data_IF_102203240769
#
_entry.id   IF_102203240769
#
_cell.length_a   1.000
_cell.length_b   1.000
_cell.length_c   1.000
_cell.angle_alpha   90.00
_cell.angle_beta   90.00
_cell.angle_gamma   90.00
#
_symmetry.space_group_name_H-M   'P 1'
#
loop_
_entity.id
_entity.type
_entity.pdbx_description
1 polymer ?
#
# COMPACT_ATOMS: atom_id res chain seq x y z
N UNK A 1 -49.81 -71.73 -17.22
CA UNK A 1 -49.37 -72.78 -15.41
C UNK A 1 -48.49 -71.50 -15.28
N UNK A 2 -47.76 -71.01 -14.39
CA UNK A 2 -46.09 -70.71 -14.08
C UNK A 2 -45.33 -69.89 -14.55
N UNK A 3 -44.71 -68.81 -14.17
CA UNK A 3 -43.60 -67.99 -14.48
C UNK A 3 -42.35 -68.01 -13.96
N UNK A 4 -41.39 -67.92 -14.54
CA UNK A 4 -39.92 -67.47 -13.96
C UNK A 4 -39.02 -67.30 -15.30
N UNK A 5 -39.01 -66.08 -16.14
CA UNK A 5 -38.33 -64.66 -15.65
C UNK A 5 -36.89 -64.78 -15.05
N UNK A 6 -35.66 -64.40 -15.66
CA UNK A 6 -34.30 -63.58 -15.69
C UNK A 6 -33.87 -63.78 -14.66
N UNK A 7 -32.68 -63.41 -15.02
CA UNK A 7 -31.30 -63.31 -14.42
C UNK A 7 -29.77 -63.75 -14.64
N UNK A 8 -29.37 -62.90 -15.82
CA UNK A 8 -28.03 -62.39 -16.06
C UNK A 8 -26.95 -62.30 -14.65
N UNK A 9 -25.66 -62.47 -14.91
CA UNK A 9 -24.82 -62.38 -14.17
C UNK A 9 -23.67 -62.19 -15.09
N UNK A 10 -23.02 -61.32 -15.22
CA UNK A 10 -21.33 -60.70 -15.94
C UNK A 10 -20.83 -60.35 -15.33
N UNK A 11 -19.78 -60.88 -14.83
CA UNK A 11 -18.32 -60.16 -14.15
C UNK A 11 -18.04 -59.43 -12.82
N UNK A 12 -17.72 -60.22 -11.77
CA UNK A 12 -16.76 -59.87 -10.52
C UNK A 12 -15.36 -59.96 -10.66
N UNK A 13 -14.77 -58.94 -10.52
CA UNK A 13 -13.18 -59.43 -10.46
C UNK A 13 -12.88 -58.11 -9.08
N UNK A 14 -12.68 -58.58 -7.91
CA UNK A 14 -12.30 -58.05 -7.09
C UNK A 14 -10.18 -57.52 -7.34
N UNK A 15 -9.76 -56.93 -6.33
CA UNK A 15 -9.69 -56.20 -4.91
C UNK A 15 -8.52 -55.32 -5.49
N UNK A 16 -8.83 -53.77 -4.88
CA UNK A 16 -7.84 -52.75 -4.32
C UNK A 16 -7.99 -51.64 -3.72
N UNK A 17 -7.39 -52.49 -2.43
CA UNK A 17 -7.41 -50.74 -1.26
C UNK A 17 -6.57 -50.06 -1.83
N UNK A 18 -7.15 -48.31 -1.38
CA UNK A 18 -6.49 -47.83 -1.86
C UNK A 18 -7.76 -46.72 -0.25
N UNK A 19 -6.89 -47.01 1.04
CA UNK A 19 -7.49 -46.01 1.82
C UNK A 19 -6.61 -44.99 1.59
N UNK A 20 -7.74 -43.58 1.11
CA UNK A 20 -7.24 -42.24 0.97
C UNK A 20 -7.84 -41.74 2.31
N UNK A 21 -6.87 -41.08 2.96
CA UNK A 21 -7.46 -40.69 4.70
C UNK A 21 -8.26 -39.37 4.13
N UNK A 22 -9.29 -39.19 4.71
CA UNK A 22 -9.96 -37.95 4.80
C UNK A 22 -8.74 -36.88 5.18
N UNK A 23 -8.70 -35.60 4.44
CA UNK A 23 -8.09 -34.20 4.20
C UNK A 23 -8.98 -34.24 5.49
N UNK A 24 -8.74 -33.84 6.94
CA UNK A 24 -8.68 -32.99 7.80
C UNK A 24 -8.91 -31.61 6.92
N UNK A 25 -9.84 -30.96 6.93
CA UNK A 25 -9.78 -29.26 6.85
C UNK A 25 -9.18 -28.72 8.07
N UNK A 26 -8.06 -28.56 8.12
CA UNK A 26 -7.50 -27.73 9.04
C UNK A 26 -8.56 -26.92 9.13
N UNK A 27 -9.33 -26.86 10.26
CA UNK A 27 -10.13 -25.36 10.80
C UNK A 27 -9.19 -24.62 11.49
N UNK A 28 -9.32 -23.44 10.63
CA UNK A 28 -8.76 -22.32 10.64
C UNK A 28 -9.24 -21.80 12.36
N UNK A 29 -8.84 -21.83 13.50
CA UNK A 29 -8.92 -21.11 14.53
C UNK A 29 -9.54 -19.39 13.80
N UNK A 30 -10.43 -19.37 14.59
CA UNK A 30 -11.11 -18.11 14.17
C UNK A 30 -9.85 -16.62 14.55
N UNK A 31 -9.38 -16.35 13.48
CA UNK A 31 -8.46 -15.32 13.82
C UNK A 31 -9.18 -13.84 14.75
N UNK A 32 -8.40 -14.15 15.34
CA UNK A 32 -8.60 -12.83 16.57
C UNK A 32 -8.70 -11.51 16.14
N UNK A 33 -10.21 -10.73 16.20
CA UNK A 33 -10.31 -9.55 15.55
C UNK A 33 -8.56 -8.52 15.71
N UNK A 34 -8.23 -7.80 14.83
CA UNK A 34 -7.51 -7.01 14.95
C UNK A 34 -7.00 -5.80 15.76
N UNK A 35 -6.52 -6.01 16.87
CA UNK A 35 -6.32 -4.94 17.58
C UNK A 35 -5.31 -4.05 17.35
N UNK A 36 -5.40 -2.64 18.46
CA UNK A 36 -4.08 -1.91 18.13
C UNK A 36 -2.94 -1.77 18.00
N UNK A 37 -2.53 -3.36 18.69
CA UNK A 37 -0.82 -3.74 18.56
C UNK A 37 -0.68 -4.62 17.53
N UNK A 38 -1.69 -6.01 16.58
CA UNK A 38 -1.67 -5.76 15.94
C UNK A 38 -1.28 -4.72 14.60
N UNK A 39 -1.98 -3.97 14.57
CA UNK A 39 -1.56 -2.53 13.51
C UNK A 39 -0.87 -2.10 13.45
N UNK A 40 0.04 -1.55 14.75
CA UNK A 40 1.34 -1.30 14.91
C UNK A 40 2.49 -1.99 14.71
N UNK A 41 2.50 -3.43 14.99
CA UNK A 41 3.43 -4.33 14.58
C UNK A 41 3.72 -4.36 13.03
N UNK A 42 2.15 -4.21 12.49
CA UNK A 42 2.37 -4.53 10.89
C UNK A 42 2.61 -3.29 10.00
N UNK A 43 2.36 -2.15 10.85
CA UNK A 43 3.27 -0.56 10.04
C UNK A 43 4.91 -0.54 10.29
N UNK A 44 5.06 -1.17 11.49
CA UNK A 44 6.62 -0.97 11.85
C UNK A 44 7.11 -2.18 10.80
N UNK A 45 6.87 -3.66 10.39
CA UNK A 45 7.32 -4.37 9.74
C UNK A 45 7.50 -3.69 8.46
N UNK A 46 6.46 -2.92 7.81
CA UNK A 46 6.00 -2.03 6.58
C UNK A 46 7.34 -0.46 6.91
N UNK A 47 7.32 -0.04 7.82
CA UNK A 47 8.75 1.20 8.07
C UNK A 47 10.26 -0.15 7.61
N UNK A 48 10.24 -0.33 8.43
CA UNK A 48 11.42 -1.33 7.74
C UNK A 48 11.52 -2.06 6.23
N UNK A 49 10.47 -2.29 5.61
CA UNK A 49 10.65 -2.52 4.31
C UNK A 49 10.81 -0.98 3.24
N UNK A 50 9.80 -0.25 3.94
CA UNK A 50 9.82 1.36 3.14
C UNK A 50 11.58 1.98 3.03
N UNK A 51 12.36 1.62 4.41
CA UNK A 51 13.51 2.05 4.67
C UNK A 51 14.47 1.64 3.49
N UNK A 52 14.70 0.02 3.87
CA UNK A 52 15.45 -0.77 2.54
C UNK A 52 15.30 -0.28 1.01
N UNK A 53 13.48 0.35 0.80
CA UNK A 53 13.59 0.77 -0.51
C UNK A 53 14.17 2.16 -0.83
N UNK A 54 14.26 3.13 0.39
CA UNK A 54 14.87 4.39 0.55
C UNK A 54 16.18 3.98 0.20
N UNK A 55 16.57 3.09 1.34
CA UNK A 55 18.06 3.28 0.67
C UNK A 55 18.34 2.92 -0.43
N UNK A 56 17.85 1.59 -1.30
CA UNK A 56 18.33 1.33 -2.50
C UNK A 56 17.73 2.79 -3.56
N UNK A 57 16.69 3.60 -3.48
CA UNK A 57 16.92 4.70 -4.25
C UNK A 57 17.98 5.39 -4.04
N UNK A 58 18.56 5.81 -3.00
CA UNK A 58 19.59 6.88 -2.45
C UNK A 58 20.56 6.14 -2.71
N UNK A 59 21.48 4.46 -2.95
CA UNK A 59 22.71 4.05 -3.41
C UNK A 59 22.69 3.56 -4.59
N UNK A 60 22.03 3.69 -5.60
CA UNK A 60 21.21 3.20 -6.81
C UNK A 60 20.49 4.17 -7.66
N UNK A 61 21.62 5.70 -7.75
CA UNK A 61 20.64 6.80 -8.25
C UNK A 61 20.31 6.15 -10.21
N UNK A 62 19.56 6.70 -10.50
CA UNK A 62 18.78 6.46 -11.69
C UNK A 62 19.40 7.49 -12.60
N UNK A 63 20.69 7.79 -13.45
CA UNK A 63 21.01 8.64 -13.64
C UNK A 63 21.46 8.48 -15.45
N UNK A 64 21.12 9.68 -16.26
CA UNK A 64 21.32 10.00 -18.15
C UNK A 64 22.36 10.74 -17.87
N UNK A 65 23.64 10.18 -18.48
CA UNK A 65 24.60 11.60 -18.70
C UNK A 65 24.11 12.44 -19.32
N UNK A 66 23.05 11.92 -20.95
CA UNK A 66 22.63 12.86 -22.03
C UNK A 66 21.52 14.28 -21.49
N UNK A 67 21.29 13.16 -20.27
CA UNK A 67 20.16 14.61 -19.56
C UNK A 67 20.30 14.48 -18.03
N UNK A 68 21.10 15.89 -17.61
CA UNK A 68 21.83 15.91 -16.14
C UNK A 68 20.52 15.68 -14.86
N UNK A 69 19.18 16.53 -15.70
CA UNK A 69 18.30 16.54 -14.73
C UNK A 69 17.04 15.51 -14.97
N UNK A 70 17.66 14.39 -15.58
CA UNK A 70 16.51 13.31 -15.58
C UNK A 70 17.49 12.27 -13.95
N UNK A 71 16.71 12.55 -13.10
CA UNK A 71 16.90 12.02 -11.82
C UNK A 71 15.79 11.31 -10.78
N UNK A 72 15.26 10.38 -11.66
CA UNK A 72 13.61 10.15 -11.21
C UNK A 72 13.47 8.93 -10.29
N UNK A 73 14.50 8.33 -9.53
CA UNK A 73 14.88 7.91 -8.24
C UNK A 73 14.61 8.70 -7.16
N UNK A 74 15.76 10.03 -7.21
CA UNK A 74 15.41 11.04 -6.84
C UNK A 74 14.07 11.94 -6.24
N UNK A 75 13.46 11.65 -7.54
CA UNK A 75 11.93 12.50 -8.00
C UNK A 75 11.32 11.59 -6.56
N UNK A 76 11.44 10.16 -6.87
CA UNK A 76 10.54 9.47 -5.75
C UNK A 76 11.09 8.96 -4.33
N UNK A 77 12.69 9.64 -3.73
CA UNK A 77 12.18 10.05 -2.48
C UNK A 77 11.73 10.74 -1.57
N UNK A 78 11.05 11.59 -1.69
CA UNK A 78 10.13 12.10 -0.98
C UNK A 78 9.02 11.86 -0.83
N UNK A 79 8.29 10.45 -1.80
CA UNK A 79 7.15 9.73 -2.18
C UNK A 79 7.30 8.59 -0.80
N UNK A 80 8.51 7.75 -0.56
CA UNK A 80 9.02 7.28 -0.29
C UNK A 80 9.08 7.28 1.44
N UNK A 81 9.92 8.44 1.45
CA UNK A 81 10.46 9.21 3.11
C UNK A 81 9.08 9.37 3.32
N UNK A 82 7.47 9.99 2.78
CA UNK A 82 6.51 10.60 3.48
C UNK A 82 5.80 9.14 3.81
N UNK A 83 5.73 8.21 3.21
CA UNK A 83 5.22 7.07 3.20
C UNK A 83 5.66 6.22 4.69
N UNK A 84 7.14 6.21 5.10
CA UNK A 84 7.65 5.86 6.12
C UNK A 84 6.99 6.60 7.10
N UNK A 85 6.92 8.16 6.77
CA UNK A 85 6.69 8.82 7.93
C UNK A 85 5.25 8.41 8.30
N UNK A 86 4.04 8.49 7.14
CA UNK A 86 2.69 7.77 7.90
C UNK A 86 2.59 6.34 8.67
N UNK A 87 3.50 5.06 8.14
CA UNK A 87 3.65 4.39 8.78
C UNK A 87 4.34 4.58 10.15
N UNK A 88 5.44 5.03 10.00
CA UNK A 88 5.84 5.51 11.72
C UNK A 88 4.73 5.71 12.47
N UNK A 89 3.75 6.77 12.04
CA UNK A 89 3.14 7.48 12.44
C UNK A 89 2.03 6.41 13.57
N UNK A 90 1.45 5.85 12.54
CA UNK A 90 0.90 4.60 12.85
C UNK A 90 1.28 3.29 13.93
N UNK A 91 2.56 3.06 14.17
CA UNK A 91 3.71 2.21 14.07
C UNK A 91 3.64 2.56 15.90
N UNK A 92 3.19 3.43 16.51
CA UNK A 92 3.45 3.77 17.85
C UNK A 92 2.36 5.04 17.76
N UNK A 93 2.09 5.21 19.55
CA UNK A 93 1.76 6.52 20.39
C UNK A 93 2.97 7.36 20.40
N UNK A 94 2.62 9.10 19.85
CA UNK A 94 3.04 10.16 19.76
C UNK A 94 3.53 10.71 20.92
N UNK A 95 4.51 10.80 21.96
CA UNK A 95 4.71 11.83 23.13
C UNK A 95 3.91 11.42 24.50
N UNK A 96 4.27 9.84 24.33
CA UNK A 96 3.40 9.01 25.69
C UNK A 96 1.77 9.55 26.05
N UNK A 97 1.57 10.20 24.59
CA UNK A 97 0.19 10.07 24.41
C UNK A 97 -0.64 8.57 24.10
N UNK A 98 -2.64 8.40 24.61
CA UNK A 98 -2.98 7.14 23.85
C UNK A 98 -2.81 7.49 23.00
N UNK A 99 -2.41 5.78 21.76
CA UNK A 99 -2.92 6.40 20.58
C UNK A 99 -3.92 6.64 20.08
N UNK A 100 -3.89 7.41 18.98
CA UNK A 100 -4.78 8.28 18.55
C UNK A 100 -5.94 7.28 17.60
N UNK A 101 -5.86 6.08 17.41
CA UNK A 101 -6.63 5.27 16.65
C UNK A 101 -6.77 4.21 18.26
N UNK A 102 -7.11 4.51 19.08
CA UNK A 102 -7.36 3.93 20.50
C UNK A 102 -8.92 3.85 20.52
N UNK A 103 -9.90 2.65 20.20
CA UNK A 103 -11.19 2.44 20.32
C UNK A 103 -11.94 2.50 18.85
N UNK A 104 -10.80 2.54 17.82
CA UNK A 104 -11.21 2.44 16.79
C UNK A 104 -11.57 0.90 16.59
N UNK A 105 -12.89 0.52 15.33
CA UNK A 105 -13.20 -0.65 15.54
C UNK A 105 -11.87 -1.75 14.60
N UNK A 106 -12.28 -2.70 14.48
CA UNK A 106 -11.58 -4.13 14.29
C UNK A 106 -11.70 -4.02 13.19
N UNK A 107 -12.73 -3.65 12.20
CA UNK A 107 -12.97 -4.05 10.63
C UNK A 107 -12.29 -2.79 9.97
N UNK A 108 -12.49 -1.45 10.97
CA UNK A 108 -11.41 -0.35 10.46
C UNK A 108 -9.88 -0.18 10.91
N UNK A 109 -9.51 -1.23 11.78
CA UNK A 109 -7.88 -1.33 11.96
C UNK A 109 -7.49 -2.62 10.82
N UNK A 110 -8.52 -3.68 10.38
CA UNK A 110 -8.10 -4.75 9.26
C UNK A 110 -7.93 -4.05 7.98
N UNK A 111 -8.59 -3.19 8.04
CA UNK A 111 -8.79 -2.61 6.73
C UNK A 111 -7.48 -1.33 6.05
N UNK A 112 -7.32 -0.71 7.55
CA UNK A 112 -6.11 -0.15 7.40
C UNK A 112 -4.48 -1.03 7.04
N UNK A 113 -4.64 -2.14 7.91
CA UNK A 113 -3.51 -2.92 7.93
C UNK A 113 -3.71 -3.38 6.37
N UNK A 114 -4.60 -4.09 5.74
CA UNK A 114 -4.53 -4.32 4.26
C UNK A 114 -4.00 -3.42 3.42
N UNK A 115 -4.65 -1.82 3.94
CA UNK A 115 -4.25 -1.26 2.60
C UNK A 115 -2.49 -0.63 2.77
N UNK A 116 -1.97 -0.96 3.79
CA UNK A 116 -0.96 -0.31 4.27
C UNK A 116 -0.08 -1.27 3.65
N UNK A 117 -0.32 -2.64 3.89
CA UNK A 117 0.57 -3.90 3.87
C UNK A 117 1.08 -3.77 1.94
N UNK A 118 0.20 -3.13 1.24
CA UNK A 118 0.41 -2.50 -0.34
C UNK A 118 1.42 -2.23 -0.62
N UNK A 119 1.50 -1.23 0.42
CA UNK A 119 2.49 -0.18 -0.46
C UNK A 119 4.00 -0.46 -0.62
N UNK A 120 4.42 -1.31 -0.21
CA UNK A 120 5.88 -1.28 0.08
C UNK A 120 5.94 -2.44 -1.20
N UNK A 121 5.22 -2.82 -1.59
CA UNK A 121 5.33 -3.87 -2.76
C UNK A 121 5.35 -2.84 -4.26
N UNK A 122 4.67 -1.76 -3.82
CA UNK A 122 3.88 -0.65 -5.12
C UNK A 122 4.79 -0.21 -5.39
N UNK A 123 5.87 0.23 -4.28
CA UNK A 123 7.27 1.40 -4.45
C UNK A 123 8.39 0.31 -5.05
N UNK A 124 8.06 -0.89 -4.50
CA UNK A 124 9.48 -1.96 -5.46
C UNK A 124 9.30 -2.20 -6.44
N UNK A 125 8.22 -2.56 -7.02
CA UNK A 125 7.18 -2.75 -8.38
C UNK A 125 7.50 -1.31 -8.99
N UNK A 126 7.53 -0.25 -8.75
CA UNK A 126 8.11 0.95 -9.36
C UNK A 126 9.33 1.23 -10.01
N UNK A 127 9.88 1.15 -8.70
CA UNK A 127 11.06 1.26 -8.84
C UNK A 127 11.97 0.54 -10.22
N UNK A 128 11.84 -0.62 -9.71
CA UNK A 128 12.40 -1.86 -10.80
C UNK A 128 11.51 -1.51 -12.04
N UNK A 129 10.22 -1.46 -12.31
CA UNK A 129 9.93 -0.44 -13.21
C UNK A 129 10.74 0.19 -14.09
N UNK A 130 10.73 1.62 -13.55
CA UNK A 130 11.68 2.54 -13.68
C UNK A 130 12.93 1.87 -14.55
N UNK A 131 13.40 0.91 -13.48
CA UNK A 131 15.21 1.03 -14.14
C UNK A 131 15.09 -0.35 -15.54
N UNK A 132 13.91 -1.07 -15.61
CA UNK A 132 13.76 -1.81 -16.61
C UNK A 132 13.84 -1.20 -18.02
N UNK A 133 12.48 -0.04 -17.84
CA UNK A 133 11.81 0.82 -18.85
C UNK A 133 13.68 2.19 -19.01
N UNK A 134 14.16 2.29 -18.28
CA UNK A 134 15.50 3.42 -18.62
C UNK A 134 17.03 2.00 -19.34
N UNK A 135 16.57 1.40 -18.53
CA UNK A 135 18.16 0.25 -19.30
C UNK A 135 17.74 -0.26 -20.63
N UNK A 136 16.19 -0.45 -21.28
CA UNK A 136 15.67 -0.34 -22.95
C UNK A 136 15.67 0.91 -23.48
N UNK A 137 15.80 2.08 -22.97
CA UNK A 137 15.84 3.19 -23.35
C UNK A 137 14.30 3.69 -23.65
N UNK A 138 13.07 2.78 -22.79
CA UNK A 138 11.49 2.87 -22.94
C UNK A 138 11.64 4.31 -21.76
N UNK A 139 10.47 5.05 -22.34
CA UNK A 139 9.40 5.89 -21.51
C UNK A 139 9.20 5.41 -20.51
N UNK A 140 9.58 5.96 -19.15
CA UNK A 140 9.13 5.34 -17.98
C UNK A 140 7.72 6.13 -17.72
N UNK A 141 6.86 5.42 -17.38
CA UNK A 141 5.35 5.95 -16.67
C UNK A 141 4.80 6.12 -15.36
N UNK A 142 5.49 7.55 -15.54
CA UNK A 142 5.38 8.58 -14.28
C UNK A 142 4.01 8.36 -13.49
N UNK A 143 3.06 8.33 -14.53
CA UNK A 143 1.39 7.50 -13.94
C UNK A 143 0.82 6.41 -12.89
N UNK A 144 2.18 5.52 -12.65
CA UNK A 144 2.02 4.81 -11.99
C UNK A 144 2.63 5.05 -10.59
N UNK A 145 3.18 6.11 -10.60
CA UNK A 145 3.12 6.79 -8.74
C UNK A 145 1.62 6.76 -8.20
N UNK A 146 0.50 7.45 -9.05
CA UNK A 146 -0.95 7.19 -8.66
C UNK A 146 -0.99 5.91 -8.12
N UNK A 147 -1.03 4.74 -8.50
CA UNK A 147 -0.92 3.18 -7.85
C UNK A 147 -0.37 3.42 -6.28
N UNK A 148 0.46 4.05 -6.49
CA UNK A 148 1.58 4.05 -4.82
C UNK A 148 0.08 5.13 -3.76
N UNK A 149 -0.13 6.07 -4.54
CA UNK A 149 -0.84 7.42 -3.84
C UNK A 149 -2.35 6.71 -3.29
N UNK A 150 -2.80 6.03 -4.27
CA UNK A 150 -3.89 5.38 -4.29
C UNK A 150 -4.57 4.54 -3.00
N UNK A 151 -2.76 3.50 -2.49
CA UNK A 151 -2.53 2.35 -1.82
C UNK A 151 -3.01 3.68 -0.25
N UNK A 152 -2.53 4.87 0.00
CA UNK A 152 -2.63 5.36 1.27
C UNK A 152 -4.26 5.93 1.75
N UNK A 153 -4.78 6.63 0.12
CA UNK A 153 -5.87 7.16 0.46
C UNK A 153 -6.95 6.53 1.34
N UNK A 154 -7.31 5.16 1.03
CA UNK A 154 -8.27 4.62 1.63
C UNK A 154 -7.57 4.24 3.67
N UNK A 155 -6.62 4.29 3.92
CA UNK A 155 -6.35 4.40 5.23
C UNK A 155 -6.57 6.08 5.56
N UNK A 156 -6.35 7.05 4.81
CA UNK A 156 -6.95 8.40 5.01
C UNK A 156 -8.22 8.52 5.37
N UNK A 157 -9.26 7.85 4.51
CA UNK A 157 -10.46 8.26 4.45
C UNK A 157 -11.36 7.64 6.08
N UNK A 158 -10.47 6.44 6.35
CA UNK A 158 -10.81 5.86 7.65
C UNK A 158 -10.77 6.22 8.75
N UNK A 159 -9.29 7.19 8.85
CA UNK A 159 -8.65 8.02 9.80
C UNK A 159 -9.86 9.40 9.82
N UNK A 160 -10.06 10.51 9.25
CA UNK A 160 -10.88 11.32 8.91
C UNK A 160 -12.27 10.94 9.50
N UNK A 161 -12.96 9.93 9.13
CA UNK A 161 -14.08 9.30 9.32
C UNK A 161 -14.44 8.98 10.84
N UNK A 162 -12.99 8.23 11.54
CA UNK A 162 -12.96 8.13 13.06
C UNK A 162 -12.94 9.27 13.92
N UNK A 163 -11.91 10.12 13.62
CA UNK A 163 -12.00 11.59 14.26
C UNK A 163 -13.04 11.85 14.12
N UNK A 164 -14.02 12.16 13.10
CA UNK A 164 -15.15 13.56 12.61
C UNK A 164 -16.34 12.41 13.97
N UNK A 165 -16.48 10.89 13.83
CA UNK A 165 -16.69 10.22 14.93
C UNK A 165 -16.75 10.03 16.48
N UNK A 166 -15.81 10.81 16.89
CA UNK A 166 -14.89 11.37 18.09
C UNK A 166 -15.09 12.67 18.63
N UNK A 167 -15.35 13.07 17.76
CA UNK A 167 -15.36 14.66 18.10
C UNK A 167 -16.97 14.89 18.35
N UNK A 168 -17.88 14.21 18.02
CA UNK A 168 -19.34 14.31 18.40
C UNK A 168 -19.61 13.53 19.50
N UNK A 169 -18.46 12.40 20.15
CA UNK A 169 -19.23 11.90 21.49
C UNK A 169 -17.43 12.89 22.46
N UNK A 170 -18.66 13.32 23.19
CA UNK A 170 -17.76 14.38 24.09
C UNK A 170 -16.49 13.50 24.62
N UNK A 171 -15.43 12.81 24.20
CA UNK A 171 -14.34 12.28 24.75
C UNK A 171 -13.28 13.56 25.13
N UNK A 172 -12.08 12.80 25.89
CA UNK A 172 -11.13 14.04 26.44
C UNK A 172 -9.95 14.25 25.70
N UNK A 173 -10.07 15.41 25.14
CA UNK A 173 -9.88 16.18 22.88
C UNK A 173 -8.19 16.51 23.39
N UNK A 174 -7.45 15.68 24.00
CA UNK A 174 -6.18 16.34 23.92
C UNK A 174 -5.33 15.92 22.94
N UNK A 175 -5.32 14.83 22.61
CA UNK A 175 -4.84 14.65 21.16
C UNK A 175 -5.04 14.03 19.73
N UNK A 176 -6.17 14.48 19.55
CA UNK A 176 -7.01 14.17 18.39
C UNK A 176 -7.18 15.67 17.33
N UNK A 177 -7.12 16.54 17.99
CA UNK A 177 -7.03 17.80 17.09
C UNK A 177 -5.25 17.82 16.15
N UNK A 178 -4.59 17.48 16.89
CA UNK A 178 -2.96 17.53 16.52
C UNK A 178 -2.48 16.32 15.62
N UNK A 179 -3.17 15.40 15.31
CA UNK A 179 -3.25 14.33 14.68
C UNK A 179 -3.74 14.90 13.59
N UNK A 180 -4.97 14.75 13.28
CA UNK A 180 -5.85 15.31 12.31
C UNK A 180 -5.03 16.71 11.76
N UNK A 181 -4.41 17.60 12.24
CA UNK A 181 -3.35 18.56 11.20
C UNK A 181 -2.38 17.81 10.99
N UNK A 182 -1.82 17.29 11.71
CA UNK A 182 -0.27 16.91 11.22
C UNK A 182 -0.88 15.47 9.71
N UNK A 183 -2.21 15.11 10.23
CA UNK A 183 -2.55 14.21 8.46
C UNK A 183 -3.08 15.03 7.54
N UNK A 184 -3.48 15.95 8.23
CA UNK A 184 -3.81 16.99 6.73
C UNK A 184 -2.70 17.75 6.16
N UNK A 185 -1.45 18.19 6.38
CA UNK A 185 0.03 18.86 6.44
C UNK A 185 0.48 17.30 5.16
N UNK A 186 0.36 16.33 6.07
CA UNK A 186 1.06 15.32 5.20
C UNK A 186 0.57 14.80 4.41
N UNK A 187 -1.00 14.95 4.26
CA UNK A 187 -1.57 14.06 2.88
C UNK A 187 -0.76 15.09 1.57
N UNK A 188 -1.14 16.69 2.04
CA UNK A 188 -1.02 17.90 0.80
C UNK A 188 0.77 17.66 0.19
N UNK A 189 1.56 16.99 1.27
CA UNK A 189 2.93 17.13 1.03
C UNK A 189 3.20 15.33 0.17
N UNK A 190 2.66 14.88 0.76
CA UNK A 190 2.43 13.24 -0.10
C UNK A 190 1.85 13.17 -1.72
N UNK A 191 0.34 14.16 -1.70
CA UNK A 191 -0.05 14.55 -2.94
C UNK A 191 1.05 15.48 -4.11
N UNK A 192 1.90 16.33 -3.41
CA UNK A 192 2.41 17.11 -4.18
C UNK A 192 3.40 16.49 -4.25
N UNK A 193 4.12 15.52 -3.80
CA UNK A 193 5.75 14.49 -4.38
C UNK A 193 4.86 14.13 -5.36
N UNK A 194 3.70 13.23 -4.56
CA UNK A 194 3.53 12.47 -6.41
C UNK A 194 3.07 13.28 -7.35
N UNK A 195 2.70 14.10 -7.68
CA UNK A 195 2.51 14.95 -8.89
C UNK A 195 3.55 15.37 -9.55
N UNK A 196 4.48 15.83 -8.46
CA UNK A 196 5.72 16.20 -8.96
C UNK A 196 6.22 15.60 -9.93
N UNK A 197 6.30 14.26 -9.75
CA UNK A 197 6.81 12.90 -10.54
C UNK A 197 6.01 12.70 -11.95
N UNK A 198 4.69 12.94 -11.90
CA UNK A 198 3.87 12.50 -12.76
C UNK A 198 3.91 13.93 -13.66
N UNK A 199 4.82 14.90 -13.26
CA UNK A 199 4.60 16.47 -14.56
C UNK A 199 5.75 17.21 -14.20
N UNK A 200 6.94 16.08 -15.61
CA UNK A 200 7.96 16.60 -15.19
C UNK A 200 8.50 17.31 -16.12
N UNK A 201 7.37 17.91 -17.65
CA UNK A 201 7.14 18.94 -18.56
C UNK A 201 6.72 19.76 -17.84
N UNK A 202 5.81 20.45 -17.25
CA UNK A 202 5.85 21.44 -16.51
C UNK A 202 6.54 22.71 -15.60
N UNK A 203 7.87 21.68 -15.23
CA UNK A 203 8.73 22.74 -14.68
C UNK A 203 9.76 23.30 -15.40
N UNK A 204 9.61 22.62 -17.31
CA UNK A 204 10.74 23.24 -18.26
C UNK A 204 9.71 24.21 -19.16
N UNK A 205 8.53 24.46 -18.64
CA UNK A 205 7.31 24.99 -19.49
C UNK A 205 7.16 26.42 -18.60
N UNK A 206 7.71 26.77 -17.35
CA UNK A 206 7.50 27.71 -16.24
C UNK A 206 9.08 28.09 -16.36
N UNK A 207 9.94 27.82 -16.51
CA UNK A 207 11.02 27.90 -16.28
C UNK A 207 11.97 28.78 -17.96
N UNK A 208 11.30 28.97 -18.89
CA UNK A 208 11.86 29.29 -20.04
C UNK A 208 11.53 30.83 -19.91
N UNK A 209 12.34 31.90 -19.68
CA UNK A 209 11.66 33.46 -19.81
C UNK A 209 12.17 33.71 -22.10
N UNK A 210 11.24 33.36 -22.39
CA UNK A 210 11.51 34.13 -24.11
C UNK A 210 10.99 33.14 -24.96
N UNK A 211 10.14 32.07 -25.01
CA UNK A 211 9.32 32.07 -26.22
C UNK A 211 8.10 32.69 -26.79
N UNK A 212 8.64 33.81 -28.00
CA UNK A 212 8.09 34.94 -28.66
C UNK A 212 6.66 33.65 -28.95
N UNK A 213 5.48 33.84 -28.89
CA UNK A 213 4.65 33.54 -29.81
C UNK A 213 4.58 34.42 -30.82
N UNK A 214 4.83 34.29 -31.91
CA UNK A 214 4.55 35.05 -33.29
C UNK A 214 3.12 34.11 -34.17
N UNK A 215 1.92 34.78 -34.18
CA UNK A 215 0.70 34.27 -34.47
C UNK A 215 1.19 34.77 -36.11
N UNK A 216 0.92 34.15 -36.82
CA UNK A 216 0.40 34.01 -38.42
C UNK A 216 -0.91 32.98 -38.55
#
# INVERSE_FOLDING_TARGET
MVRRAQGVRSTQAATGGQGAQPVTKRTRKPTEPPDIGVLEGRCQVMVHRIEGLLQYAVEHPLTDITQPDFQPFQDMIPVIKLTRVFLNKLSRPTNNKPHPLLGMSPDNLLAIIRSTVRVAGKIEKFLHRMEDDHARGARIDFEKVYDILDTIQRPIRILEAHFSQTENRQSPQGSTPKYREWLRVWDAHFCRSGCRISMPELQTMLGEPGSKFSFN
#
